data_IF_847502210478
#
_entry.id   IF_847502210478
#
_cell.length_a   1.000
_cell.length_b   1.000
_cell.length_c   1.000
_cell.angle_alpha   90.00
_cell.angle_beta   90.00
_cell.angle_gamma   90.00
#
_symmetry.space_group_name_H-M   'P 1'
#
loop_
_entity.id
_entity.type
_entity.pdbx_description
1 polymer ?
#
# COMPACT_ATOMS: atom_id res chain seq x y z
N UNK A 1 -1.18 8.66 26.43
CA UNK A 1 -2.55 9.25 25.57
C UNK A 1 -2.38 8.38 24.00
N UNK A 2 -3.20 7.44 23.94
CA UNK A 2 -3.01 7.14 22.65
C UNK A 2 -3.03 8.38 21.48
N UNK A 3 -2.29 8.47 20.74
CA UNK A 3 -2.30 9.08 19.21
C UNK A 3 -3.17 8.34 18.55
N UNK A 4 -4.66 8.29 17.97
CA UNK A 4 -5.36 7.88 17.45
C UNK A 4 -5.77 9.39 16.13
N UNK A 5 -6.00 8.61 14.65
CA UNK A 5 -6.36 9.54 13.82
C UNK A 5 -6.99 9.16 12.74
N UNK A 6 -7.98 9.41 12.34
CA UNK A 6 -8.66 8.94 11.06
C UNK A 6 -7.72 9.60 9.60
N UNK A 7 -7.03 9.41 8.86
CA UNK A 7 -6.66 9.79 7.41
C UNK A 7 -7.39 9.30 6.53
N UNK A 8 -7.19 9.95 5.10
CA UNK A 8 -7.89 9.62 3.86
C UNK A 8 -6.67 9.32 2.62
N UNK A 9 -6.30 8.76 2.27
CA UNK A 9 -5.64 8.19 1.42
C UNK A 9 -6.42 8.03 -0.24
N UNK A 10 -5.80 8.79 -1.04
CA UNK A 10 -6.59 8.56 -2.47
C UNK A 10 -5.63 7.95 -3.33
N UNK A 11 -6.56 6.52 -3.70
CA UNK A 11 -5.61 5.63 -4.59
C UNK A 11 -6.69 5.66 -5.48
N UNK A 12 -6.41 5.71 -7.13
CA UNK A 12 -6.39 5.56 -8.27
C UNK A 12 -8.11 6.68 -8.24
N UNK A 13 -8.12 8.35 -7.27
CA UNK A 13 -9.14 8.74 -7.79
C UNK A 13 -10.05 8.47 -6.60
N UNK A 14 -10.12 7.35 -5.74
CA UNK A 14 -11.07 7.30 -4.50
C UNK A 14 -10.13 6.95 -3.53
N UNK A 15 -10.89 8.26 -2.25
CA UNK A 15 -10.43 8.27 -1.37
C UNK A 15 -10.76 7.16 -0.67
N UNK A 16 -9.94 6.30 0.67
CA UNK A 16 -9.98 5.36 1.36
C UNK A 16 -9.56 5.84 2.48
N UNK A 17 -10.65 5.66 3.68
CA UNK A 17 -9.64 5.68 5.05
C UNK A 17 -9.01 5.39 5.69
N UNK A 18 -8.31 5.35 6.73
CA UNK A 18 -7.72 4.49 7.72
C UNK A 18 -7.15 5.32 8.86
N UNK A 19 -7.24 4.17 9.73
CA UNK A 19 -7.09 4.15 11.23
C UNK A 19 -5.68 4.56 11.39
N UNK A 20 -5.25 5.39 11.94
CA UNK A 20 -3.61 5.21 12.26
C UNK A 20 -3.55 5.27 14.05
N UNK A 21 -2.41 4.28 14.49
CA UNK A 21 -2.36 5.12 15.66
C UNK A 21 -1.23 5.38 16.36
N UNK A 22 -0.02 6.27 15.26
CA UNK A 22 0.90 6.70 15.26
C UNK A 22 1.40 7.63 14.06
N UNK A 23 1.80 8.85 14.47
CA UNK A 23 2.29 9.59 13.63
C UNK A 23 3.49 8.76 12.47
N UNK A 24 3.99 8.17 12.91
CA UNK A 24 5.00 6.85 11.69
C UNK A 24 4.29 6.37 10.49
N UNK A 25 3.19 5.55 11.22
CA UNK A 25 2.66 4.97 10.62
C UNK A 25 1.62 6.25 9.36
N UNK A 26 1.41 7.07 9.78
CA UNK A 26 0.43 8.40 8.99
C UNK A 26 1.41 8.08 7.88
N UNK A 27 2.91 8.65 8.25
CA UNK A 27 3.64 9.07 7.50
C UNK A 27 4.24 7.91 5.96
N UNK A 28 4.43 7.12 6.77
CA UNK A 28 4.57 5.51 6.05
C UNK A 28 2.95 5.76 4.97
N UNK A 29 1.87 5.25 5.71
CA UNK A 29 1.00 5.26 4.40
C UNK A 29 0.83 6.49 3.70
N UNK A 30 1.13 7.42 3.68
CA UNK A 30 1.02 8.54 2.62
C UNK A 30 2.51 8.21 2.02
N UNK A 31 3.07 7.64 2.32
CA UNK A 31 4.26 7.51 0.98
C UNK A 31 3.95 6.73 0.22
N UNK A 32 3.45 5.36 0.78
CA UNK A 32 2.86 4.35 0.28
C UNK A 32 1.61 4.85 -1.15
N UNK A 33 0.85 5.48 -0.78
CA UNK A 33 -0.06 5.91 -1.41
C UNK A 33 0.27 6.83 -2.42
N UNK A 34 1.56 7.87 -2.30
CA UNK A 34 2.32 8.40 -3.16
C UNK A 34 3.09 7.33 -4.48
N UNK A 35 3.45 6.31 -3.89
CA UNK A 35 3.92 5.46 -4.81
C UNK A 35 3.17 4.91 -5.46
N UNK A 36 1.68 4.50 -4.76
CA UNK A 36 0.89 4.04 -6.25
C UNK A 36 0.28 4.97 -6.63
N UNK A 37 0.24 6.36 -6.57
CA UNK A 37 -0.15 6.77 -7.58
C UNK A 37 0.69 7.14 -8.50
N UNK A 38 2.18 7.66 -8.34
CA UNK A 38 2.82 8.26 -9.21
C UNK A 38 3.17 6.22 -10.55
N UNK A 39 3.01 5.24 -9.80
CA UNK A 39 3.09 4.33 -10.21
C UNK A 39 2.19 3.38 -11.69
N UNK A 40 1.06 4.30 -10.97
CA UNK A 40 -0.28 4.00 -11.92
C UNK A 40 -0.10 5.07 -12.86
N UNK A 41 0.29 6.11 -12.51
CA UNK A 41 0.28 7.09 -13.52
C UNK A 41 1.09 6.74 -14.66
N UNK A 42 2.66 6.63 -14.67
CA UNK A 42 3.49 5.72 -15.42
C UNK A 42 2.94 4.59 -16.26
N UNK A 43 2.16 3.61 -15.99
CA UNK A 43 1.58 2.32 -16.12
C UNK A 43 0.44 3.00 -16.66
N UNK A 44 -0.19 3.87 -16.99
CA UNK A 44 -1.13 4.81 -17.56
C UNK A 44 -1.11 4.63 -19.00
N UNK A 45 0.61 5.65 -18.68
CA UNK A 45 1.47 5.87 -19.96
C UNK A 45 1.54 5.22 -21.15
N UNK A 46 1.75 4.10 -20.01
CA UNK A 46 2.77 2.46 -21.13
C UNK A 46 1.06 1.87 -21.34
N UNK A 47 -0.24 2.00 -21.20
CA UNK A 47 -0.78 0.83 -21.17
C UNK A 47 -2.23 1.79 -21.20
N UNK A 48 -2.22 2.42 -21.95
CA UNK A 48 -3.29 3.66 -22.31
C UNK A 48 -4.64 2.61 -22.65
N UNK A 49 -4.45 1.32 -22.91
CA UNK A 49 -5.80 0.78 -23.42
C UNK A 49 -6.47 -0.05 -22.09
N UNK A 50 -5.87 -0.03 -21.17
CA UNK A 50 -6.09 -0.54 -20.02
C UNK A 50 -7.24 0.12 -18.64
N UNK A 51 -7.74 -0.42 -18.05
CA UNK A 51 -8.68 -0.05 -17.03
C UNK A 51 -8.09 0.45 -15.73
N UNK A 52 -8.97 0.79 -14.91
CA UNK A 52 -8.40 0.92 -13.63
C UNK A 52 -7.97 -0.22 -12.58
N UNK A 53 -8.73 -1.04 -12.82
CA UNK A 53 -8.43 -2.17 -12.38
C UNK A 53 -7.26 -3.15 -12.39
N UNK A 54 -6.99 -2.67 -13.86
CA UNK A 54 -5.81 -3.88 -14.54
C UNK A 54 -4.68 -3.04 -14.05
N UNK A 55 -4.83 -1.46 -14.08
CA UNK A 55 -3.65 -0.91 -13.92
C UNK A 55 -2.92 -1.25 -12.17
N UNK A 56 -4.27 -1.37 -11.11
CA UNK A 56 -3.59 -1.39 -10.16
C UNK A 56 -3.35 -3.12 -9.62
N UNK A 57 -3.73 -4.32 -10.83
CA UNK A 57 -3.48 -5.05 -10.35
C UNK A 57 -2.25 -5.38 -10.67
N UNK A 58 -1.22 -4.86 -11.95
CA UNK A 58 0.28 -4.81 -12.28
C UNK A 58 0.73 -4.01 -11.42
N UNK A 59 0.65 -2.77 -10.86
CA UNK A 59 1.07 -2.10 -9.82
C UNK A 59 1.34 -3.09 -8.30
N UNK A 60 0.04 -3.47 -8.01
CA UNK A 60 0.17 -4.68 -6.87
C UNK A 60 1.32 -5.67 -7.32
N UNK A 61 1.17 -5.96 -8.47
CA UNK A 61 2.37 -7.06 -8.65
C UNK A 61 3.50 -6.87 -8.74
N UNK A 62 3.94 -5.42 -8.94
CA UNK A 62 5.41 -5.37 -8.99
C UNK A 62 5.97 -5.30 -7.52
N UNK A 63 4.93 -4.38 -6.63
CA UNK A 63 5.45 -4.04 -5.79
C UNK A 63 5.71 -5.37 -4.66
N UNK A 64 4.78 -6.63 -5.06
CA UNK A 64 5.07 -7.77 -4.41
C UNK A 64 6.02 -8.56 -4.95
N UNK A 65 6.80 -8.01 -6.25
CA UNK A 65 7.57 -8.99 -6.90
C UNK A 65 8.92 -8.28 -5.59
N UNK A 66 8.97 -6.88 -5.61
CA UNK A 66 9.62 -6.38 -5.00
C UNK A 66 9.88 -6.11 -3.55
N UNK A 67 9.21 -6.79 -3.16
CA UNK A 67 9.08 -7.55 -1.41
C UNK A 67 9.66 -8.80 -1.62
N UNK A 68 9.27 -9.55 -2.71
CA UNK A 68 9.48 -10.93 -2.40
C UNK A 68 11.20 -11.02 -2.67
N UNK A 69 12.27 -9.99 -3.59
CA UNK A 69 13.22 -9.64 -3.49
C UNK A 69 13.74 -9.34 -2.54
N UNK A 70 13.55 -8.28 -1.80
CA UNK A 70 13.73 -8.11 -0.67
C UNK A 70 14.17 -8.80 0.44
N UNK A 71 12.80 -9.81 0.41
CA UNK A 71 12.90 -10.96 1.40
C UNK A 71 13.66 -11.91 1.26
N UNK A 72 14.49 -12.06 -0.14
CA UNK A 72 15.05 -13.17 -0.55
C UNK A 72 16.60 -12.31 -0.08
N UNK A 73 16.63 -11.37 -0.27
CA UNK A 73 17.99 -10.79 0.18
C UNK A 73 18.59 -10.42 1.59
N UNK A 74 17.31 -9.74 2.53
CA UNK A 74 17.36 -9.57 3.90
C UNK A 74 17.41 -10.88 5.18
N UNK A 75 16.67 -11.86 4.53
CA UNK A 75 16.42 -13.14 5.57
C UNK A 75 16.70 -13.07 6.88
N UNK A 76 16.26 -11.94 7.39
CA UNK A 76 15.66 -11.59 8.70
C UNK A 76 14.59 -11.58 9.26
N UNK A 77 14.36 -12.02 9.96
CA UNK A 77 13.10 -12.06 11.04
C UNK A 77 12.20 -10.96 11.47
N UNK A 78 12.97 -9.84 11.43
CA UNK A 78 12.79 -8.65 11.69
C UNK A 78 11.41 -7.70 10.28
N UNK A 79 12.12 -7.85 9.54
CA UNK A 79 11.58 -8.22 8.07
C UNK A 79 10.16 -8.64 7.73
N UNK A 80 10.42 -9.76 7.88
CA UNK A 80 9.10 -10.79 8.11
C UNK A 80 8.08 -10.09 8.95
N UNK A 81 8.33 -9.86 9.67
CA UNK A 81 7.47 -9.45 11.18
C UNK A 81 6.99 -7.83 10.42
N UNK A 82 7.56 -7.21 10.18
CA UNK A 82 7.12 -5.77 9.68
C UNK A 82 6.36 -6.16 8.64
N UNK A 83 6.49 -7.29 7.33
CA UNK A 83 5.74 -6.97 6.65
C UNK A 83 4.65 -7.76 6.83
N UNK A 84 4.27 -8.92 7.68
CA UNK A 84 3.24 -9.75 8.37
C UNK A 84 2.02 -8.34 9.22
N UNK A 85 2.94 -7.58 9.61
CA UNK A 85 1.93 -6.38 10.17
C UNK A 85 1.56 -5.60 9.43
N UNK A 86 1.84 -5.06 8.43
CA UNK A 86 1.39 -4.27 7.07
C UNK A 86 0.46 -5.25 6.32
N UNK A 87 0.57 -6.77 6.56
CA UNK A 87 -0.53 -7.65 5.60
C UNK A 87 -1.79 -7.56 6.43
N UNK A 88 -1.22 -7.39 8.03
CA UNK A 88 -2.49 -7.27 8.88
C UNK A 88 -3.84 -6.41 8.64
N UNK A 89 -2.30 -5.16 8.81
CA UNK A 89 -3.55 -3.91 9.12
C UNK A 89 -4.58 -3.76 7.53
N UNK A 90 -4.07 -4.42 6.56
CA UNK A 90 -4.86 -3.98 4.86
C UNK A 90 -5.77 -5.19 5.25
N UNK A 91 -5.50 -6.68 6.07
CA UNK A 91 -6.69 -7.64 5.81
C UNK A 91 -7.74 -6.94 6.85
N UNK A 92 -7.35 -6.44 7.66
CA UNK A 92 -8.54 -5.79 8.51
C UNK A 92 -9.46 -4.98 8.04
N UNK A 93 -8.40 -3.67 7.30
CA UNK A 93 -9.25 -2.83 6.62
C UNK A 93 -10.45 -3.50 5.05
N UNK A 94 -9.77 -4.15 4.81
CA UNK A 94 -10.62 -4.76 3.81
C UNK A 94 -11.68 -5.78 4.02
N UNK A 95 -11.44 -6.37 5.51
CA UNK A 95 -12.45 -6.91 6.07
C UNK A 95 -13.76 -5.94 6.25
N UNK A 96 -13.40 -5.23 7.13
CA UNK A 96 -14.08 -3.85 7.22
C UNK A 96 -14.88 -3.26 5.94
N UNK A 97 -14.44 -3.03 4.89
CA UNK A 97 -14.81 -2.08 3.64
C UNK A 97 -15.53 -2.97 2.76
N UNK A 98 -15.62 -4.55 3.13
CA UNK A 98 -16.37 -5.67 2.68
C UNK A 98 -18.01 -5.77 3.02
#
# INVERSE_FOLDING_TARGET
MSWKRNIKIEIAGRPYPFKVDREEDEERIRKAGKLISEKLFHLKQRYSDKDVQDLLAFAALQFAVRTVELDAKACSTEQVDKLNRLGEQLDTFLKQCA
#
